data_IF_947200186617
#
_entry.id   IF_947200186617
#
_cell.length_a   1.000
_cell.length_b   1.000
_cell.length_c   1.000
_cell.angle_alpha   90.00
_cell.angle_beta   90.00
_cell.angle_gamma   90.00
#
_symmetry.space_group_name_H-M   'P 1'
#
loop_
_entity.id
_entity.type
_entity.pdbx_description
1 polymer ?
#
# COMPACT_ATOMS: atom_id res chain seq x y z
N UNK A 1 -11.44 -15.10 18.76
CA UNK A 1 -11.50 -14.47 17.66
C UNK A 1 -10.87 -14.32 16.46
N UNK A 2 -10.50 -14.44 15.23
CA UNK A 2 -8.87 -14.80 14.57
C UNK A 2 -9.14 -13.48 13.29
N UNK A 3 -8.45 -12.74 13.74
CA UNK A 3 -7.85 -11.33 12.88
C UNK A 3 -7.42 -12.00 11.33
N UNK A 4 -7.92 -11.68 10.47
CA UNK A 4 -7.17 -11.91 9.02
C UNK A 4 -8.02 -13.69 8.28
N UNK A 5 -9.42 -13.99 8.87
CA UNK A 5 -9.70 -14.97 7.82
C UNK A 5 -10.43 -13.78 6.65
N UNK A 6 -9.93 -14.33 5.26
CA UNK A 6 -10.14 -13.69 4.43
C UNK A 6 -9.62 -12.81 3.76
N UNK A 7 -8.50 -12.20 4.86
CA UNK A 7 -7.77 -11.04 3.97
C UNK A 7 -6.26 -11.48 3.67
N UNK A 8 -6.29 -10.96 2.22
CA UNK A 8 -4.91 -10.83 1.73
C UNK A 8 -4.20 -9.57 1.84
N UNK A 9 -3.00 -9.79 1.48
CA UNK A 9 -1.75 -8.88 1.79
C UNK A 9 -1.49 -9.11 0.25
N UNK A 10 -1.84 -7.56 -0.46
CA UNK A 10 -0.89 -7.03 -1.91
C UNK A 10 -0.16 -6.42 -1.70
N UNK A 11 1.32 -6.64 -2.79
CA UNK A 11 2.01 -5.71 -3.15
C UNK A 11 1.63 -4.81 -4.84
N UNK A 12 1.65 -3.55 -4.74
CA UNK A 12 1.44 -2.97 -6.02
C UNK A 12 2.27 -1.90 -6.37
N UNK A 13 3.01 -2.24 -7.24
CA UNK A 13 4.10 -1.23 -7.55
C UNK A 13 3.21 0.07 -8.47
N UNK A 14 3.74 1.76 -8.14
CA UNK A 14 3.08 2.75 -8.03
C UNK A 14 3.71 3.03 -9.37
N UNK A 15 3.02 3.10 -10.76
CA UNK A 15 3.35 3.77 -11.77
C UNK A 15 3.70 4.90 -12.50
N UNK A 16 4.10 5.42 -13.67
CA UNK A 16 4.49 6.75 -13.70
C UNK A 16 3.12 7.62 -14.01
N UNK A 17 2.93 8.49 -13.36
CA UNK A 17 1.76 9.34 -13.08
C UNK A 17 0.58 8.72 -11.96
N UNK A 18 1.08 8.22 -11.18
CA UNK A 18 0.09 7.18 -10.39
C UNK A 18 0.78 7.96 -9.15
N UNK A 19 1.40 8.32 -8.84
CA UNK A 19 2.42 9.44 -7.75
C UNK A 19 1.34 10.03 -6.84
N UNK A 20 1.48 10.58 -5.84
CA UNK A 20 0.80 11.48 -4.63
C UNK A 20 0.32 10.60 -3.55
N UNK A 21 -0.44 11.83 -2.71
CA UNK A 21 -0.53 12.14 -1.38
C UNK A 21 -1.46 10.52 -0.80
N UNK A 22 -0.75 9.66 -0.11
CA UNK A 22 -1.51 8.79 0.90
C UNK A 22 -2.88 8.62 1.56
N UNK A 23 -3.93 8.08 1.35
CA UNK A 23 -4.09 7.04 0.50
C UNK A 23 -4.64 7.59 -0.48
N UNK A 24 -4.26 8.00 -1.80
CA UNK A 24 -4.60 8.17 -2.78
C UNK A 24 -4.13 6.71 -4.11
N UNK A 25 -5.12 6.32 -4.21
CA UNK A 25 -5.10 5.40 -5.35
C UNK A 25 -5.01 3.74 -5.17
N UNK A 26 -5.22 3.62 -3.89
CA UNK A 26 -5.20 1.76 -3.83
C UNK A 26 -7.11 1.48 -3.88
N UNK A 27 -7.24 1.11 -5.02
CA UNK A 27 -8.79 0.43 -5.40
C UNK A 27 -8.53 -0.99 -4.62
N UNK A 28 -7.40 -1.39 -4.04
CA UNK A 28 -7.19 -2.18 -3.47
C UNK A 28 -7.43 -2.90 -1.61
N UNK A 29 -8.04 -1.54 -1.26
CA UNK A 29 -8.38 -1.11 0.37
C UNK A 29 -7.15 -0.38 0.97
N UNK A 30 -7.21 -0.63 2.42
CA UNK A 30 -6.56 -0.30 3.04
C UNK A 30 -4.75 -0.45 3.22
N UNK A 31 -3.96 0.47 3.29
CA UNK A 31 -2.52 0.84 2.96
C UNK A 31 -2.31 0.98 4.41
N UNK A 32 -0.74 -0.24 4.70
CA UNK A 32 -0.57 -0.78 5.81
C UNK A 32 1.08 -0.16 5.80
N UNK A 33 1.75 -0.51 4.61
CA UNK A 33 3.18 0.02 4.75
C UNK A 33 3.36 0.52 3.03
N UNK A 34 4.31 0.87 2.58
CA UNK A 34 5.54 1.30 1.51
C UNK A 34 6.45 0.99 1.59
N UNK A 35 6.90 0.30 0.35
CA UNK A 35 8.31 -0.09 0.16
C UNK A 35 9.25 1.04 -0.93
N UNK A 36 10.09 1.57 -0.19
CA UNK A 36 11.00 2.45 -1.09
C UNK A 36 12.68 2.36 -1.09
N UNK A 37 13.13 2.08 -2.09
CA UNK A 37 14.71 1.47 -2.46
C UNK A 37 14.79 0.15 -1.38
N UNK A 38 14.14 -0.38 -1.57
CA UNK A 38 13.75 -1.68 -0.50
C UNK A 38 13.88 -1.85 0.84
N UNK A 39 13.29 -0.59 1.18
CA UNK A 39 13.22 -0.24 2.91
C UNK A 39 11.52 -0.31 2.72
N UNK A 40 11.43 -0.56 4.11
CA UNK A 40 9.88 -0.44 4.77
C UNK A 40 9.69 0.80 5.75
N UNK A 41 8.83 1.09 5.11
CA UNK A 41 7.81 2.29 5.77
C UNK A 41 6.53 2.14 6.07
N UNK A 42 6.10 3.00 7.27
CA UNK A 42 4.51 2.99 7.65
C UNK A 42 3.75 3.50 6.69
N UNK A 43 2.70 3.21 7.28
CA UNK A 43 1.97 3.98 6.27
C UNK A 43 2.05 6.03 6.40
N UNK A 44 1.90 5.56 7.89
CA UNK A 44 2.16 7.29 8.22
C UNK A 44 3.12 7.79 8.70
N UNK A 45 4.15 7.52 8.02
CA UNK A 45 5.58 8.00 7.97
C UNK A 45 5.98 8.65 7.00
N UNK A 46 6.18 9.97 7.79
CA UNK A 46 6.24 11.34 6.72
C UNK A 46 7.04 11.30 5.96
N UNK A 47 8.17 10.65 5.42
CA UNK A 47 9.28 10.53 4.43
C UNK A 47 8.18 9.33 3.09
N UNK A 48 6.65 8.91 3.55
CA UNK A 48 6.52 8.54 2.84
C UNK A 48 4.81 9.06 2.61
N UNK A 49 4.78 10.09 2.91
CA UNK A 49 3.55 10.99 2.75
C UNK A 49 2.94 11.10 1.54
N UNK A 50 3.74 11.29 0.45
CA UNK A 50 3.34 11.02 -0.81
C UNK A 50 4.15 9.49 -1.38
N UNK A 51 3.37 9.01 -2.11
CA UNK A 51 4.30 8.08 -3.25
C UNK A 51 4.36 8.54 -4.57
N UNK A 52 5.50 7.92 -5.01
CA UNK A 52 6.07 8.28 -6.44
C UNK A 52 6.57 7.20 -6.99
N UNK A 53 6.43 6.82 -8.55
CA UNK A 53 6.95 5.86 -9.76
C UNK A 53 7.89 5.35 -8.74
N UNK A 54 7.92 3.68 -8.80
CA UNK A 54 9.14 2.88 -8.58
C UNK A 54 8.80 2.18 -6.87
N UNK A 55 8.14 3.37 -6.35
CA UNK A 55 7.22 2.81 -4.34
C UNK A 55 6.45 1.30 -4.72
N UNK A 56 6.54 0.97 -3.99
CA UNK A 56 5.64 -0.68 -3.60
C UNK A 56 4.46 -0.12 -2.42
N UNK A 57 3.41 -0.20 -3.06
CA UNK A 57 2.28 0.07 -1.53
C UNK A 57 1.30 -1.57 -1.45
N UNK A 58 2.09 -1.61 -0.15
CA UNK A 58 1.35 -3.09 0.61
C UNK A 58 0.29 -2.72 1.21
N UNK A 59 -1.09 -2.76 1.01
CA UNK A 59 -2.24 -3.04 0.74
C UNK A 59 -3.28 -4.57 1.55
N UNK A 60 -4.27 -4.05 2.34
CA UNK A 60 -4.99 -5.29 2.51
C UNK A 60 -5.78 -5.27 1.49
N UNK A 61 -5.91 -6.39 1.06
CA UNK A 61 -7.36 -6.97 0.19
C UNK A 61 -8.60 -7.59 0.60
N UNK A 62 -9.87 -7.60 0.59
CA UNK A 62 -10.56 -8.73 0.76
C UNK A 62 -11.32 -9.93 -0.29
N UNK A 63 -10.65 -10.97 0.31
CA UNK A 63 -11.12 -11.89 -0.72
C UNK A 63 -12.46 -12.16 -0.65
N UNK A 64 -13.47 -11.84 -1.28
CA UNK A 64 -15.02 -12.03 -1.20
C UNK A 64 -15.12 -12.55 -2.70
N UNK A 65 -15.14 -13.84 -2.72
CA UNK A 65 -16.01 -14.62 -3.94
C UNK A 65 -17.48 -13.92 -3.98
#
# INVERSE_FOLDING_TARGET
MTVGAGLDIVEQTVGAGEGGPLPSGTESGPVVAVVRGGEVYRFDDERVAETRPGDRVVAVHSHRD
#
